data_IF_252276509066
#
_entry.id   IF_252276509066
#
_cell.length_a   1.000
_cell.length_b   1.000
_cell.length_c   1.000
_cell.angle_alpha   90.00
_cell.angle_beta   90.00
_cell.angle_gamma   90.00
#
_symmetry.space_group_name_H-M   'P 1'
#
loop_
_entity.id
_entity.type
_entity.pdbx_description
1 polymer ?
#
# COMPACT_ATOMS: atom_id res chain seq x y z
N UNK A 1 11.35 -23.12 -19.50
CA UNK A 1 11.33 -23.33 -18.62
C UNK A 1 10.35 -25.23 -18.06
N UNK A 2 11.40 -26.22 -17.40
CA UNK A 2 10.70 -27.48 -17.39
C UNK A 2 9.08 -27.54 -17.25
N UNK A 3 7.87 -27.45 -17.94
CA UNK A 3 6.54 -27.77 -17.14
C UNK A 3 5.99 -28.49 -16.04
N UNK A 4 6.93 -29.60 -15.87
CA UNK A 4 7.08 -30.12 -14.51
C UNK A 4 7.40 -29.73 -13.29
N UNK A 5 8.17 -28.40 -12.99
CA UNK A 5 8.70 -27.57 -12.27
C UNK A 5 8.25 -26.70 -12.18
N UNK A 6 6.41 -26.17 -13.51
CA UNK A 6 6.07 -24.90 -12.94
C UNK A 6 5.34 -24.94 -11.83
N UNK A 7 5.54 -23.87 -11.19
CA UNK A 7 4.74 -23.60 -9.66
C UNK A 7 3.45 -22.83 -9.83
N UNK A 8 2.62 -22.74 -9.91
CA UNK A 8 1.39 -22.01 -9.25
C UNK A 8 1.70 -20.42 -8.37
N UNK A 9 1.95 -19.54 -9.30
CA UNK A 9 2.05 -18.19 -8.65
C UNK A 9 3.53 -17.69 -9.09
N UNK A 10 4.55 -18.57 -9.70
CA UNK A 10 5.54 -18.15 -10.88
C UNK A 10 5.88 -16.97 -11.95
N UNK A 11 6.57 -16.21 -11.60
CA UNK A 11 6.34 -15.16 -12.77
C UNK A 11 7.59 -15.85 -13.54
N UNK A 12 6.79 -15.85 -15.03
CA UNK A 12 7.59 -16.47 -16.51
C UNK A 12 7.59 -14.85 -17.22
N UNK A 13 8.31 -15.07 -17.93
CA UNK A 13 8.31 -14.46 -19.25
C UNK A 13 8.85 -15.37 -20.56
N UNK A 14 7.85 -14.28 -21.88
CA UNK A 14 8.12 -15.37 -22.68
C UNK A 14 9.29 -14.85 -23.55
N UNK A 15 9.99 -16.34 -24.30
CA UNK A 15 11.23 -16.31 -24.66
C UNK A 15 11.22 -16.75 -26.08
N UNK A 16 10.03 -18.06 -26.54
CA UNK A 16 9.87 -18.50 -28.02
C UNK A 16 8.07 -18.52 -27.84
N UNK A 17 7.52 -18.57 -26.97
CA UNK A 17 6.20 -18.19 -27.17
C UNK A 17 5.37 -17.58 -27.50
N UNK A 18 4.26 -17.73 -28.88
CA UNK A 18 3.29 -16.76 -29.79
C UNK A 18 2.39 -15.94 -28.47
N UNK A 19 2.92 -15.23 -27.33
CA UNK A 19 2.41 -14.08 -26.75
C UNK A 19 2.93 -12.77 -26.73
N UNK A 20 2.15 -11.57 -26.51
CA UNK A 20 2.96 -10.57 -26.66
C UNK A 20 4.24 -10.48 -25.19
N UNK A 21 5.07 -9.67 -25.56
CA UNK A 21 6.15 -9.54 -24.42
C UNK A 21 5.79 -9.22 -22.93
N UNK A 22 6.41 -8.94 -21.95
CA UNK A 22 5.94 -8.56 -20.44
C UNK A 22 5.96 -10.05 -19.68
N UNK A 23 6.02 -9.74 -18.38
CA UNK A 23 6.20 -10.56 -16.92
C UNK A 23 4.32 -11.00 -16.74
N UNK A 24 4.71 -12.59 -16.69
CA UNK A 24 2.94 -13.22 -16.79
C UNK A 24 3.46 -13.96 -15.31
N UNK A 25 2.61 -14.00 -14.95
CA UNK A 25 1.96 -15.07 -13.55
C UNK A 25 1.30 -15.93 -13.92
N UNK A 26 1.84 -17.51 -13.74
CA UNK A 26 1.13 -18.66 -13.28
C UNK A 26 -0.36 -18.37 -12.78
N UNK A 27 -0.92 -18.62 -13.07
CA UNK A 27 -2.16 -18.75 -11.94
C UNK A 27 -3.14 -19.91 -11.95
N UNK A 28 -2.79 -20.45 -12.49
CA UNK A 28 -3.47 -22.00 -12.55
C UNK A 28 -3.00 -23.50 -13.75
N UNK A 29 -2.95 -24.44 -13.22
CA UNK A 29 -2.65 -25.79 -14.35
C UNK A 29 -3.91 -27.09 -13.98
N UNK A 30 -5.18 -26.28 -14.89
CA UNK A 30 -6.05 -27.41 -14.91
C UNK A 30 -5.49 -28.10 -16.50
N UNK A 31 -5.84 -29.51 -15.88
CA UNK A 31 -5.78 -30.65 -16.98
C UNK A 31 -4.88 -30.39 -18.47
N UNK A 32 -3.79 -29.91 -18.53
CA UNK A 32 -2.76 -30.04 -19.71
C UNK A 32 -2.64 -28.67 -20.12
N UNK A 33 -3.14 -27.39 -19.39
CA UNK A 33 -3.19 -26.18 -19.66
C UNK A 33 -2.74 -25.34 -18.82
N UNK A 34 -1.71 -24.70 -18.92
CA UNK A 34 -1.70 -23.17 -18.28
C UNK A 34 -2.09 -21.97 -18.58
N UNK A 35 -2.70 -21.49 -17.34
CA UNK A 35 -3.26 -20.21 -17.19
C UNK A 35 -2.29 -18.95 -16.66
N UNK A 36 -2.02 -17.79 -17.87
CA UNK A 36 -1.08 -16.99 -17.39
C UNK A 36 -1.78 -15.75 -17.16
N UNK A 37 -1.46 -14.85 -15.99
CA UNK A 37 -1.83 -13.60 -16.08
C UNK A 37 -0.83 -12.38 -16.48
N UNK A 38 -0.97 -11.47 -17.21
CA UNK A 38 0.03 -10.58 -17.34
C UNK A 38 0.17 -9.27 -15.97
N UNK A 39 1.41 -9.41 -15.57
CA UNK A 39 1.72 -8.73 -14.48
C UNK A 39 2.52 -7.32 -14.71
N UNK A 40 3.19 -7.79 -15.53
CA UNK A 40 4.29 -6.60 -16.35
C UNK A 40 4.30 -6.48 -17.70
N UNK A 41 4.89 -5.06 -17.85
CA UNK A 41 5.03 -4.77 -19.27
C UNK A 41 6.51 -5.48 -19.23
N UNK A 42 6.91 -5.07 -21.12
CA UNK A 42 7.77 -5.15 -21.05
C UNK A 42 9.18 -4.76 -20.68
N UNK A 43 8.83 -3.68 -20.18
CA UNK A 43 10.25 -2.98 -19.17
C UNK A 43 9.92 -3.77 -17.54
N UNK A 44 9.19 -4.63 -17.59
CA UNK A 44 9.31 -5.50 -16.30
C UNK A 44 8.23 -4.36 -15.42
N UNK A 45 7.61 -3.10 -15.50
CA UNK A 45 7.07 -2.35 -14.73
C UNK A 45 5.62 -2.88 -14.42
N UNK A 46 5.17 -2.80 -13.37
CA UNK A 46 3.53 -3.70 -12.97
C UNK A 46 2.42 -2.95 -13.90
N UNK A 47 1.92 -4.34 -14.70
CA UNK A 47 0.32 -3.46 -15.01
C UNK A 47 -0.35 -4.38 -14.53
N UNK A 48 -1.49 -3.71 -14.72
CA UNK A 48 -3.27 -4.53 -14.04
C UNK A 48 -4.51 -4.26 -15.35
N UNK A 49 -3.53 -5.51 -15.95
CA UNK A 49 -4.75 -5.66 -17.09
C UNK A 49 -5.74 -6.54 -17.30
N UNK A 50 -5.28 -7.27 -16.32
CA UNK A 50 -6.50 -8.39 -16.42
C UNK A 50 -6.29 -9.55 -17.19
N UNK A 51 -5.45 -9.60 -18.23
CA UNK A 51 -5.34 -9.72 -19.34
C UNK A 51 -4.53 -11.58 -18.95
N UNK A 52 -5.70 -12.36 -19.05
CA UNK A 52 -5.34 -13.59 -19.16
C UNK A 52 -5.05 -14.38 -20.70
N UNK A 53 -4.00 -15.33 -20.67
CA UNK A 53 -3.34 -15.84 -21.41
C UNK A 53 -3.16 -17.74 -21.11
N UNK A 54 -3.70 -18.71 -22.08
CA UNK A 54 -3.61 -19.72 -21.76
C UNK A 54 -3.21 -20.25 -22.59
N UNK A 55 -2.03 -21.15 -22.54
CA UNK A 55 -0.97 -21.91 -23.32
C UNK A 55 -1.30 -23.53 -22.72
N UNK A 56 -1.32 -24.26 -24.03
CA UNK A 56 -0.77 -25.48 -23.72
C UNK A 56 0.48 -25.25 -22.50
N UNK A 57 0.24 -27.04 -22.33
CA UNK A 57 1.28 -27.24 -20.82
C UNK A 57 2.64 -27.04 -21.65
N UNK A 58 3.11 -27.87 -23.18
CA UNK A 58 4.19 -27.60 -23.10
C UNK A 58 4.56 -27.23 -23.89
N UNK A 59 3.76 -25.90 -24.40
CA UNK A 59 4.04 -24.78 -24.53
C UNK A 59 4.68 -23.42 -23.87
N UNK A 60 4.76 -24.10 -21.99
CA UNK A 60 5.36 -23.69 -21.07
C UNK A 60 6.81 -23.49 -21.45
N UNK A 61 7.87 -24.74 -22.07
CA UNK A 61 8.92 -24.76 -22.62
C UNK A 61 9.75 -23.74 -23.46
N UNK A 62 9.03 -22.02 -23.80
CA UNK A 62 9.27 -21.44 -24.22
C UNK A 62 8.99 -20.51 -23.53
N UNK A 63 8.91 -19.99 -21.89
CA UNK A 63 9.06 -19.34 -20.86
C UNK A 63 10.16 -19.81 -20.05
N UNK A 64 10.64 -18.72 -19.72
CA UNK A 64 12.12 -18.73 -18.51
C UNK A 64 10.98 -17.84 -17.46
N UNK A 65 11.68 -18.21 -16.13
CA UNK A 65 11.83 -18.23 -15.11
C UNK A 65 11.86 -16.56 -14.47
N UNK A 66 11.40 -16.00 -14.55
CA UNK A 66 11.55 -14.60 -14.10
C UNK A 66 11.43 -14.15 -12.42
N UNK A 67 11.95 -12.90 -12.09
CA UNK A 67 11.14 -11.95 -11.25
C UNK A 67 10.22 -11.05 -10.99
N UNK A 68 9.09 -10.92 -9.56
CA UNK A 68 8.53 -10.50 -9.96
C UNK A 68 8.53 -9.07 -10.57
N UNK A 69 7.56 -8.11 -11.27
CA UNK A 69 7.58 -7.06 -11.82
C UNK A 69 7.51 -5.93 -10.38
N UNK A 70 8.27 -4.77 -10.62
CA UNK A 70 8.93 -3.70 -9.24
C UNK A 70 7.08 -3.17 -9.48
N UNK A 71 7.23 -2.89 -8.13
CA UNK A 71 6.29 -2.26 -7.38
C UNK A 71 6.24 -0.76 -8.04
N UNK A 72 5.29 -0.49 -8.62
CA UNK A 72 4.88 1.26 -9.09
C UNK A 72 5.58 1.88 -7.28
N UNK A 73 6.20 2.42 -7.46
CA UNK A 73 6.31 3.61 -6.87
C UNK A 73 5.77 4.92 -7.05
N UNK A 74 4.37 5.62 -6.78
CA UNK A 74 4.30 7.19 -7.98
C UNK A 74 4.13 7.55 -6.29
N UNK A 75 4.20 8.82 -6.96
CA UNK A 75 4.43 10.39 -5.94
C UNK A 75 2.72 10.42 -5.60
N UNK A 76 1.76 10.72 -6.76
CA UNK A 76 0.52 10.79 -6.80
C UNK A 76 -0.37 9.21 -5.71
N UNK A 77 0.14 8.09 -5.57
CA UNK A 77 -0.51 7.10 -4.74
C UNK A 77 0.31 7.54 -3.85
N UNK A 78 1.56 8.28 -3.30
CA UNK A 78 2.06 8.38 -2.00
C UNK A 78 0.72 9.59 -1.70
N UNK A 79 0.90 10.88 -2.33
CA UNK A 79 -0.30 12.01 -1.89
C UNK A 79 -1.81 11.48 -1.48
N UNK A 80 -2.08 10.67 -2.56
CA UNK A 80 -3.42 10.18 -2.17
C UNK A 80 -3.85 9.56 -1.07
N UNK A 81 -3.01 8.39 -0.69
CA UNK A 81 -2.64 7.78 0.65
C UNK A 81 -3.11 8.71 1.91
N UNK A 82 -1.97 9.55 1.66
CA UNK A 82 -1.88 10.67 2.86
C UNK A 82 -3.40 11.41 2.69
N UNK A 83 -3.69 11.73 1.94
CA UNK A 83 -4.82 12.56 1.39
C UNK A 83 -6.22 11.69 2.10
N UNK A 84 -6.55 10.25 2.04
CA UNK A 84 -7.12 9.69 2.69
C UNK A 84 -7.12 9.85 4.45
N UNK A 85 -5.72 9.93 4.12
CA UNK A 85 -5.46 8.99 6.14
C UNK A 85 -5.56 10.35 6.81
N UNK A 86 -5.74 11.72 5.88
CA UNK A 86 -5.92 13.03 7.10
C UNK A 86 -7.34 12.97 7.02
N UNK A 87 -8.26 12.81 5.84
CA UNK A 87 -9.55 12.66 5.86
C UNK A 87 -10.25 12.13 6.38
N UNK A 88 -9.99 10.67 6.70
CA UNK A 88 -10.34 9.56 8.18
C UNK A 88 -9.86 10.16 9.46
N UNK A 89 -8.94 10.92 9.60
CA UNK A 89 -8.28 11.27 10.89
C UNK A 89 -9.66 12.16 11.19
N UNK A 90 -9.44 13.23 10.40
CA UNK A 90 -10.67 14.37 10.27
C UNK A 90 -12.49 13.81 10.83
N UNK A 91 -12.80 13.24 9.83
CA UNK A 91 -13.60 12.57 9.90
C UNK A 91 -14.12 12.13 11.39
N UNK A 92 -12.64 10.94 11.95
CA UNK A 92 -12.73 10.45 13.59
C UNK A 92 -13.07 11.70 14.63
N UNK A 93 -12.18 12.72 14.03
CA UNK A 93 -12.29 13.37 15.22
C UNK A 93 -13.33 14.36 15.43
N UNK A 94 -14.54 14.56 14.02
CA UNK A 94 -16.03 15.22 13.76
C UNK A 94 -16.75 14.05 14.52
N UNK A 95 -16.59 12.58 15.00
CA UNK A 95 -17.67 12.09 15.00
C UNK A 95 -17.16 12.05 17.36
N UNK A 96 -16.21 12.00 17.34
CA UNK A 96 -15.95 12.32 19.08
C UNK A 96 -15.85 13.86 19.21
N UNK A 97 -17.08 14.49 19.38
CA UNK A 97 -16.47 15.79 19.52
C UNK A 97 -15.72 16.56 20.59
N UNK A 98 -16.84 15.37 22.09
CA UNK A 98 -16.09 15.96 23.35
C UNK A 98 -14.61 15.88 23.41
N UNK A 99 -14.46 14.39 23.21
CA UNK A 99 -13.03 14.19 23.12
C UNK A 99 -11.82 14.31 22.50
N UNK A 100 -12.37 15.31 21.20
CA UNK A 100 -11.35 15.94 20.55
C UNK A 100 -11.49 17.52 21.01
N UNK A 101 -12.28 17.90 21.45
CA UNK A 101 -12.00 19.29 21.94
C UNK A 101 -11.45 19.00 23.43
N UNK A 102 -11.39 18.09 24.45
CA UNK A 102 -10.39 18.28 25.43
C UNK A 102 -9.35 18.11 24.97
N UNK A 103 -8.50 17.22 24.20
CA UNK A 103 -7.40 16.82 23.71
C UNK A 103 -7.04 18.11 23.25
N UNK A 104 -7.61 18.83 22.06
CA UNK A 104 -7.41 19.93 21.48
C UNK A 104 -7.52 21.49 22.75
N UNK A 105 -8.06 21.36 23.54
CA UNK A 105 -7.87 22.53 24.89
C UNK A 105 -6.80 22.13 25.36
N UNK A 106 -6.11 20.68 25.66
CA UNK A 106 -4.93 20.38 26.10
C UNK A 106 -3.42 21.02 25.69
N UNK A 107 -3.38 20.59 24.19
CA UNK A 107 -2.68 21.41 23.38
C UNK A 107 -2.84 23.26 22.68
N UNK A 108 -3.82 23.40 23.41
CA UNK A 108 -4.09 25.02 23.09
C UNK A 108 -3.76 25.41 24.31
N UNK A 109 -3.67 25.12 25.20
CA UNK A 109 -3.49 25.57 26.74
C UNK A 109 -1.72 24.93 27.34
N UNK A 110 -1.32 24.13 26.48
CA UNK A 110 0.42 23.96 26.34
C UNK A 110 1.13 25.22 25.54
N UNK A 111 0.32 25.63 24.58
CA UNK A 111 0.94 26.37 23.78
C UNK A 111 0.99 28.19 23.85
N UNK A 112 -0.67 28.17 24.88
CA UNK A 112 -0.42 29.53 25.48
C UNK A 112 0.08 29.34 26.77
N UNK A 113 0.70 28.99 27.43
CA UNK A 113 1.58 28.59 28.43
C UNK A 113 2.88 28.87 28.36
N UNK A 114 3.07 28.24 27.08
CA UNK A 114 4.42 28.43 26.60
C UNK A 114 4.90 29.79 26.41
N UNK A 115 3.84 30.18 25.63
CA UNK A 115 4.09 31.98 24.84
C UNK A 115 4.13 32.40 26.15
N UNK A 116 3.28 32.63 27.11
CA UNK A 116 2.68 33.33 28.25
C UNK A 116 3.95 33.42 29.24
N UNK A 117 4.71 32.53 29.07
CA UNK A 117 5.86 32.17 30.32
C UNK A 117 5.34 31.82 31.91
N UNK A 118 3.89 31.58 31.69
CA UNK A 118 3.44 31.41 33.21
C UNK A 118 3.75 30.23 33.81
N UNK A 119 3.92 29.24 33.05
CA UNK A 119 4.28 28.46 33.87
C UNK A 119 5.59 27.61 33.37
N UNK A 120 6.26 26.93 34.21
CA UNK A 120 7.40 26.07 33.90
C UNK A 120 7.24 25.34 32.59
N UNK A 121 8.41 25.69 31.98
CA UNK A 121 8.52 24.97 30.35
C UNK A 121 8.51 23.69 29.95
N UNK A 122 8.73 22.94 31.37
CA UNK A 122 8.38 21.12 31.43
C UNK A 122 7.49 21.00 31.47
N UNK A 123 6.34 21.88 31.94
CA UNK A 123 4.87 21.78 32.25
C UNK A 123 4.00 22.13 31.08
N UNK A 124 4.31 23.44 30.34
CA UNK A 124 4.11 23.50 28.99
C UNK A 124 4.14 22.25 28.05
N UNK A 125 5.48 21.96 27.77
CA UNK A 125 5.88 21.04 27.14
C UNK A 125 4.78 19.59 27.41
N UNK A 126 4.56 19.10 28.48
CA UNK A 126 4.37 18.15 28.81
C UNK A 126 2.46 18.12 28.14
N UNK A 127 2.40 19.37 28.87
CA UNK A 127 0.41 19.67 27.90
C UNK A 127 0.66 19.57 26.46
N UNK A 128 1.45 20.32 26.25
CA UNK A 128 1.78 20.18 24.08
C UNK A 128 1.69 18.58 23.98
N UNK A 129 2.68 17.49 24.59
CA UNK A 129 3.19 16.89 24.30
C UNK A 129 1.54 15.91 24.17
N UNK A 130 1.40 16.09 25.48
CA UNK A 130 -0.38 15.23 25.92
C UNK A 130 -1.50 15.49 25.21
N UNK A 131 -1.47 16.44 24.85
CA UNK A 131 -2.76 17.00 24.33
C UNK A 131 -2.41 16.66 22.75
N UNK A 132 -1.07 16.19 22.22
CA UNK A 132 -1.16 15.72 20.74
C UNK A 132 -1.04 14.62 21.00
N UNK A 133 -0.89 13.79 21.99
CA UNK A 133 -0.68 12.29 21.95
C UNK A 133 -2.22 11.84 22.08
N UNK A 134 -3.48 12.60 22.59
CA UNK A 134 -4.67 12.79 23.03
C UNK A 134 -5.33 13.09 21.26
N UNK A 135 -4.87 13.59 20.91
CA UNK A 135 -5.89 14.23 19.93
C UNK A 135 -5.21 12.92 18.54
N UNK A 136 -4.26 12.32 18.75
CA UNK A 136 -3.62 11.43 18.34
C UNK A 136 -4.38 10.25 18.13
N UNK A 137 -4.67 9.99 19.71
CA UNK A 137 -5.53 8.51 19.86
C UNK A 137 -6.85 8.50 19.21
N UNK A 138 -7.45 9.94 19.93
CA UNK A 138 -8.70 10.02 18.90
C UNK A 138 -8.90 9.94 17.87
N UNK A 139 -8.15 10.48 16.95
CA UNK A 139 -8.23 10.79 15.22
C UNK A 139 -7.89 9.22 15.10
N UNK A 140 -7.19 8.37 15.21
CA UNK A 140 -7.20 6.99 15.36
C UNK A 140 -7.96 6.11 15.36
N UNK A 141 -9.15 6.63 16.51
CA UNK A 141 -9.99 6.19 16.47
C UNK A 141 -9.87 4.70 17.17
N UNK A 142 -8.87 5.14 18.05
CA UNK A 142 -8.18 3.92 19.54
C UNK A 142 -9.31 4.44 20.73
N UNK A 143 -10.14 5.19 20.92
CA UNK A 143 -10.99 5.75 22.03
C UNK A 143 -12.21 6.37 21.81
#
# INVERSE_FOLDING_TARGET
MDPETAAVSAYLSPTDAAVPEGVYRLVGLPDGRATLLLVGDAEGRRVHSGRLVAVSRPALAGFERTDPPAPRRSVSGALTLGYWSVRAFARQLARTPFRAAGAALLLVAGFAADVSSAVPEAAAAALVVLGALALSLVGSGRL
#
